data_IF_902317942856
#
_entry.id   IF_902317942856
#
_cell.length_a   1.000
_cell.length_b   1.000
_cell.length_c   1.000
_cell.angle_alpha   90.00
_cell.angle_beta   90.00
_cell.angle_gamma   90.00
#
_symmetry.space_group_name_H-M   'P 1'
#
loop_
_entity.id
_entity.type
_entity.pdbx_description
1 polymer ?
#
# COMPACT_ATOMS: atom_id res chain seq x y z
N UNK A 1 -22.51 20.33 -6.56
CA UNK A 1 -21.88 19.22 -7.04
C UNK A 1 -21.86 19.10 -5.63
N UNK A 2 -21.67 17.34 -5.35
CA UNK A 2 -21.35 16.39 -4.44
C UNK A 2 -20.03 16.43 -3.88
N UNK A 3 -19.50 16.09 -2.72
CA UNK A 3 -18.00 15.94 -2.48
C UNK A 3 -17.56 15.11 -3.29
N UNK A 4 -18.10 14.07 -3.78
CA UNK A 4 -17.77 12.55 -4.38
C UNK A 4 -17.50 13.19 -5.80
N UNK A 5 -17.95 14.22 -6.28
CA UNK A 5 -17.89 14.76 -7.80
C UNK A 5 -16.73 15.36 -7.79
N UNK A 6 -16.45 16.75 -6.41
CA UNK A 6 -15.46 17.32 -6.70
C UNK A 6 -14.22 16.48 -6.61
N UNK A 7 -14.42 15.04 -6.06
CA UNK A 7 -13.17 14.57 -5.81
C UNK A 7 -12.45 13.79 -7.10
N UNK A 8 -13.72 13.61 -7.81
CA UNK A 8 -13.30 12.52 -8.88
C UNK A 8 -12.68 14.02 -9.98
N UNK A 9 -13.99 15.08 -10.38
CA UNK A 9 -12.73 16.09 -11.07
C UNK A 9 -11.82 16.44 -10.72
N UNK A 10 -11.14 16.85 -9.59
CA UNK A 10 -10.05 17.02 -8.82
C UNK A 10 -8.85 15.47 -9.03
N UNK A 11 -9.38 14.38 -9.19
CA UNK A 11 -8.35 13.37 -10.04
C UNK A 11 -8.49 13.24 -11.16
N UNK A 12 -9.50 13.44 -11.94
CA UNK A 12 -9.44 13.04 -13.58
C UNK A 12 -8.37 14.72 -13.95
N UNK A 13 -8.37 15.99 -13.20
CA UNK A 13 -7.38 16.62 -13.95
C UNK A 13 -5.80 16.52 -13.36
N UNK A 14 -5.99 15.84 -12.09
CA UNK A 14 -4.19 15.27 -11.62
C UNK A 14 -3.62 14.37 -12.74
N UNK A 15 -4.76 13.41 -12.90
CA UNK A 15 -4.41 12.39 -13.89
C UNK A 15 -4.16 13.14 -15.17
N UNK A 16 -4.55 14.02 -16.05
CA UNK A 16 -4.61 14.69 -17.23
C UNK A 16 -2.86 15.49 -17.18
N UNK A 17 -2.96 16.44 -15.80
CA UNK A 17 -1.36 16.86 -15.79
C UNK A 17 -0.35 16.24 -15.76
N UNK A 18 -0.75 14.84 -14.92
CA UNK A 18 0.44 13.56 -15.14
C UNK A 18 0.50 13.29 -16.18
N UNK A 19 -0.07 13.25 -17.52
CA UNK A 19 0.27 12.91 -18.05
C UNK A 19 1.76 13.85 -19.40
N UNK A 20 1.23 15.01 -19.23
CA UNK A 20 1.95 15.96 -19.80
C UNK A 20 3.59 16.17 -19.01
N UNK A 21 4.27 15.80 -18.01
CA UNK A 21 4.93 16.08 -17.41
C UNK A 21 6.12 14.50 -17.28
N UNK A 22 7.07 14.79 -17.16
CA UNK A 22 8.13 13.37 -17.17
C UNK A 22 7.28 12.40 -16.25
N UNK A 23 7.80 11.29 -16.86
CA UNK A 23 7.41 10.18 -16.19
C UNK A 23 8.19 10.38 -15.05
N UNK A 24 9.39 9.71 -14.93
CA UNK A 24 10.68 9.80 -13.76
C UNK A 24 11.69 10.71 -14.06
N UNK A 25 12.36 11.68 -13.41
CA UNK A 25 13.46 12.45 -13.82
C UNK A 25 14.36 11.58 -12.52
N UNK A 26 15.49 10.94 -13.23
CA UNK A 26 16.34 9.92 -12.51
C UNK A 26 17.34 10.98 -11.87
N UNK A 27 17.54 12.12 -12.62
CA UNK A 27 18.57 13.18 -12.31
C UNK A 27 18.14 13.89 -10.53
N UNK A 28 17.35 14.69 -11.08
CA UNK A 28 16.67 15.03 -9.81
C UNK A 28 16.13 14.01 -8.28
N UNK A 29 15.62 12.95 -8.50
CA UNK A 29 15.30 11.74 -7.78
C UNK A 29 16.45 11.33 -7.47
N UNK A 30 17.23 11.35 -7.64
CA UNK A 30 19.29 10.87 -7.11
C UNK A 30 19.61 11.75 -6.23
N UNK A 31 19.62 13.28 -6.60
CA UNK A 31 19.71 14.68 -5.67
C UNK A 31 19.01 14.85 -4.78
N UNK A 32 17.53 14.23 -4.70
CA UNK A 32 16.48 14.33 -3.79
C UNK A 32 17.27 12.94 -2.67
N UNK A 33 17.22 12.05 -3.12
CA UNK A 33 17.23 11.03 -2.24
C UNK A 33 18.68 10.90 -1.77
N UNK A 34 19.57 11.34 -2.03
CA UNK A 34 20.95 11.68 -1.57
C UNK A 34 20.95 12.59 -0.43
N UNK A 35 20.19 13.94 -0.59
CA UNK A 35 19.69 14.96 0.47
C UNK A 35 18.95 14.19 1.40
N UNK A 36 17.86 13.46 1.20
CA UNK A 36 17.30 12.77 2.24
C UNK A 36 17.69 11.43 3.30
N UNK A 37 18.72 11.06 2.62
CA UNK A 37 19.69 9.92 3.21
C UNK A 37 20.86 10.48 4.03
N UNK A 38 20.82 11.89 3.87
CA UNK A 38 22.63 12.51 4.28
C UNK A 38 22.94 12.35 5.27
N UNK A 39 22.13 11.70 6.38
CA UNK A 39 22.28 11.98 8.06
C UNK A 39 22.51 10.18 8.26
N UNK A 40 21.78 9.40 7.73
CA UNK A 40 21.81 8.20 7.79
C UNK A 40 23.12 7.52 7.58
N UNK A 41 23.64 7.39 8.68
CA UNK A 41 25.10 6.97 9.46
C UNK A 41 25.22 5.38 9.14
N UNK A 42 26.46 5.03 8.97
CA UNK A 42 26.76 3.32 8.59
C UNK A 42 27.07 3.36 10.30
N UNK A 43 26.30 1.91 10.72
CA UNK A 43 26.64 1.03 11.50
C UNK A 43 25.93 -0.08 12.04
N UNK A 44 25.76 -0.88 12.91
CA UNK A 44 25.24 -2.02 12.51
C UNK A 44 23.80 -1.94 12.55
N UNK A 45 23.08 -3.67 12.36
CA UNK A 45 21.88 -3.59 11.35
C UNK A 45 21.00 -2.95 12.62
N UNK A 46 21.38 -3.11 14.03
CA UNK A 46 20.18 -2.39 14.83
C UNK A 46 20.28 -0.75 15.20
N UNK A 47 21.33 -0.74 14.40
CA UNK A 47 21.49 1.09 14.80
C UNK A 47 21.02 1.58 13.29
N UNK A 48 21.07 1.43 12.11
CA UNK A 48 20.53 1.24 10.56
C UNK A 48 18.97 1.21 11.24
N UNK A 49 18.14 0.43 11.45
CA UNK A 49 17.18 0.34 11.83
C UNK A 49 16.61 1.18 12.87
N UNK A 50 17.28 1.55 13.37
CA UNK A 50 17.05 3.26 14.96
C UNK A 50 16.93 4.10 13.88
N UNK A 51 18.23 4.27 13.07
CA UNK A 51 17.85 5.55 12.44
C UNK A 51 16.81 5.54 11.33
N UNK A 52 16.34 4.86 10.13
CA UNK A 52 15.22 4.81 9.37
C UNK A 52 14.72 4.89 9.92
N UNK A 53 13.91 4.32 11.01
CA UNK A 53 13.17 4.21 12.12
C UNK A 53 12.02 5.71 12.26
N UNK A 54 13.76 6.46 12.79
CA UNK A 54 13.15 7.94 12.98
C UNK A 54 13.34 8.68 11.87
N UNK A 55 14.18 8.93 10.91
CA UNK A 55 14.05 9.04 9.30
C UNK A 55 12.45 9.00 8.70
N UNK A 56 11.88 7.75 8.90
CA UNK A 56 10.80 7.62 8.37
C UNK A 56 9.28 8.30 9.13
N UNK A 57 9.70 8.61 10.52
CA UNK A 57 8.74 8.94 11.14
C UNK A 57 8.78 10.55 11.54
N UNK A 58 9.89 11.41 11.43
CA UNK A 58 10.00 12.73 11.52
C UNK A 58 9.55 13.21 9.97
N UNK A 59 9.71 12.81 9.02
CA UNK A 59 9.60 12.73 7.44
C UNK A 59 8.79 12.86 6.92
N UNK A 60 7.56 11.87 7.71
CA UNK A 60 5.89 11.18 7.25
C UNK A 60 4.54 13.04 7.49
N UNK A 61 5.26 13.90 6.62
CA UNK A 61 4.18 14.90 6.85
C UNK A 61 4.65 16.00 5.67
N UNK A 62 2.86 15.84 5.15
CA UNK A 62 2.08 15.88 5.85
C UNK A 62 1.43 14.23 5.97
N UNK A 63 0.83 13.60 6.70
CA UNK A 63 -0.02 12.27 6.88
C UNK A 63 -1.27 12.19 6.30
N UNK A 64 -1.04 11.64 5.10
CA UNK A 64 -2.45 12.01 3.66
C UNK A 64 -3.44 10.99 4.92
N UNK A 65 -5.03 11.16 4.60
CA UNK A 65 -5.84 9.95 5.01
C UNK A 65 -6.12 9.29 3.47
N UNK A 66 -6.81 8.07 3.70
CA UNK A 66 -7.07 7.26 2.81
C UNK A 66 -7.73 7.80 1.45
N UNK A 67 -7.39 8.22 0.20
CA UNK A 67 -8.20 8.51 -0.60
C UNK A 67 -7.44 7.98 -1.72
N UNK A 68 -7.62 6.84 -1.90
CA UNK A 68 -6.72 6.32 -3.16
C UNK A 68 -7.30 6.73 -4.63
N UNK A 69 -8.67 7.46 -5.03
CA UNK A 69 -9.01 7.75 -5.67
C UNK A 69 -7.72 9.24 -6.52
N UNK A 70 -7.61 9.97 -5.20
CA UNK A 70 -7.01 11.21 -5.19
C UNK A 70 -5.82 10.85 -5.84
N UNK A 71 -5.15 10.16 -4.35
CA UNK A 71 -3.38 10.19 -4.35
C UNK A 71 -2.77 9.53 -5.15
N UNK A 72 -3.50 8.06 -5.40
CA UNK A 72 -3.07 6.87 -5.63
C UNK A 72 -2.85 6.62 -7.32
N UNK A 73 -4.46 6.50 -7.68
CA UNK A 73 -4.22 6.54 -9.41
C UNK A 73 -3.94 7.56 -10.18
N UNK A 74 -4.36 8.68 -10.04
CA UNK A 74 -4.18 9.68 -11.05
C UNK A 74 -2.71 10.14 -11.05
N UNK A 75 -1.47 9.38 -10.52
CA UNK A 75 -0.23 9.73 -11.06
C UNK A 75 0.90 8.59 -9.66
N UNK A 76 0.53 8.38 -8.18
CA UNK A 76 2.02 7.56 -8.28
C UNK A 76 1.47 6.37 -8.54
N UNK A 77 0.61 5.48 -9.07
CA UNK A 77 0.29 4.27 -9.55
C UNK A 77 0.98 4.42 -10.91
N UNK A 78 0.75 5.80 -11.30
CA UNK A 78 0.66 5.13 -12.95
C UNK A 78 1.84 4.83 -13.18
N UNK A 79 2.08 3.01 -14.23
CA UNK A 79 3.12 3.20 -14.98
C UNK A 79 3.54 4.13 -16.07
N UNK A 80 4.39 4.01 -17.30
CA UNK A 80 4.76 4.79 -17.80
C UNK A 80 4.31 4.83 -18.84
N UNK A 81 3.25 4.12 -19.41
CA UNK A 81 2.14 3.86 -20.43
C UNK A 81 1.10 4.64 -20.13
N UNK A 82 0.98 5.77 -18.78
CA UNK A 82 0.10 5.93 -18.24
C UNK A 82 -1.31 5.63 -17.72
N UNK A 83 -1.27 3.53 -17.77
CA UNK A 83 -2.36 2.66 -17.33
C UNK A 83 -1.90 2.88 -15.83
N UNK A 84 -2.65 2.07 -14.81
CA UNK A 84 -2.69 1.09 -13.36
C UNK A 84 -2.74 -0.46 -13.80
N UNK A 85 -1.50 -0.93 -13.27
CA UNK A 85 -2.07 -2.32 -13.17
C UNK A 85 -2.12 -2.68 -11.58
N UNK A 86 -2.82 -4.25 -11.53
CA UNK A 86 -3.35 -4.70 -10.36
C UNK A 86 -1.90 -5.36 -9.93
N UNK A 87 -1.48 -4.95 -8.46
CA UNK A 87 -0.21 -5.45 -8.22
C UNK A 87 -0.02 -6.73 -7.68
N UNK A 88 -1.19 -7.21 -8.32
CA UNK A 88 -0.95 -9.05 -8.00
C UNK A 88 -1.35 -10.06 -9.21
N UNK A 89 -1.60 -9.41 -10.17
CA UNK A 89 -1.70 -10.10 -11.92
C UNK A 89 -1.22 -9.52 -12.90
N UNK A 90 -1.01 -7.61 -12.43
CA UNK A 90 -0.43 -7.37 -13.74
C UNK A 90 -1.91 -6.72 -14.91
N UNK A 91 -2.46 -7.25 -14.75
CA UNK A 91 -3.91 -6.72 -15.41
C UNK A 91 -4.15 -4.81 -15.63
N UNK A 92 -4.04 -4.80 -16.75
CA UNK A 92 -4.21 -3.12 -16.97
C UNK A 92 -5.32 -2.29 -16.98
N UNK A 93 -5.42 -1.39 -16.29
CA UNK A 93 -6.66 -0.22 -15.92
C UNK A 93 -6.20 1.34 -16.10
N UNK A 94 -7.31 2.29 -17.18
CA UNK A 94 -7.54 2.89 -17.19
C UNK A 94 -7.59 3.84 -15.56
N UNK A 95 -6.32 5.08 -15.45
CA UNK A 95 -6.75 5.96 -13.92
C UNK A 95 -8.15 6.13 -13.82
N UNK A 96 -8.95 6.59 -14.89
CA UNK A 96 -10.43 6.94 -15.15
C UNK A 96 -11.18 5.60 -14.74
N UNK A 97 -11.15 4.74 -15.20
CA UNK A 97 -11.99 3.27 -14.81
C UNK A 97 -12.03 3.23 -13.16
N UNK A 98 -11.16 3.43 -12.76
CA UNK A 98 -10.97 3.10 -11.02
C UNK A 98 -11.03 4.64 -10.32
N UNK A 99 -10.96 5.72 -10.48
CA UNK A 99 -11.82 6.36 -10.23
C UNK A 99 -12.80 6.61 -10.23
N UNK A 100 -13.58 6.28 -11.32
CA UNK A 100 -15.15 6.52 -11.60
C UNK A 100 -15.68 4.86 -10.22
N UNK A 101 -14.89 3.95 -10.45
CA UNK A 101 -15.69 2.88 -9.55
C UNK A 101 -15.19 2.99 -8.26
N UNK A 102 -14.39 3.77 -7.42
CA UNK A 102 -13.66 4.02 -6.15
C UNK A 102 -15.02 5.07 -5.73
N UNK A 103 -15.35 5.85 -6.37
CA UNK A 103 -16.15 7.11 -6.98
C UNK A 103 -17.76 6.42 -6.64
N UNK A 104 -18.17 5.12 -7.07
CA UNK A 104 -19.18 4.82 -7.77
C UNK A 104 -19.41 4.03 -6.22
N UNK A 105 -18.41 3.44 -5.39
CA UNK A 105 -18.48 2.90 -4.35
C UNK A 105 -18.50 3.58 -3.01
N UNK A 106 -17.55 4.99 -3.28
CA UNK A 106 -18.10 6.24 -2.26
C UNK A 106 -19.48 6.87 -2.23
N UNK A 107 -19.98 6.97 -2.89
CA UNK A 107 -21.47 6.75 -3.46
C UNK A 107 -22.55 6.14 -2.87
N UNK A 108 -22.67 5.10 -2.92
CA UNK A 108 -23.01 3.91 -2.71
C UNK A 108 -22.92 4.18 -0.73
N UNK A 109 -21.86 3.98 -0.51
CA UNK A 109 -21.48 3.92 0.90
C UNK A 109 -21.87 5.52 1.61
N UNK A 110 -21.90 6.52 1.34
CA UNK A 110 -22.50 7.69 1.60
C UNK A 110 -23.91 7.23 1.60
N UNK A 111 -24.89 6.97 0.69
CA UNK A 111 -26.16 6.87 0.87
C UNK A 111 -26.79 5.63 2.04
N UNK A 112 -25.57 4.37 2.08
CA UNK A 112 -25.82 3.47 3.13
C UNK A 112 -25.88 4.33 4.96
N UNK A 113 -24.99 5.24 4.85
CA UNK A 113 -24.42 5.29 5.77
C UNK A 113 -25.76 6.60 6.35
N UNK A 114 -26.21 7.14 5.59
CA UNK A 114 -27.56 8.40 5.62
C UNK A 114 -28.37 7.44 5.89
N UNK A 115 -28.55 6.29 5.44
CA UNK A 115 -29.92 5.44 5.91
C UNK A 115 -29.68 4.69 7.07
N UNK A 116 -28.34 4.20 7.35
CA UNK A 116 -28.32 4.06 8.83
C UNK A 116 -28.25 4.69 10.20
N UNK A 117 -27.69 6.34 9.45
CA UNK A 117 -28.11 7.44 10.59
C UNK A 117 -30.12 7.90 11.11
N UNK A 118 -30.60 7.36 9.64
CA UNK A 118 -32.27 7.64 9.90
C UNK A 118 -32.79 6.55 10.84
N UNK A 119 -32.26 5.38 10.34
CA UNK A 119 -32.47 4.02 11.46
C UNK A 119 -31.23 4.18 12.84
N UNK A 120 -30.89 5.29 13.27
CA UNK A 120 -29.89 5.26 14.47
C UNK A 120 -31.15 5.65 16.29
N UNK A 121 -32.31 5.99 15.45
CA UNK A 121 -33.02 6.77 16.48
C UNK A 121 -33.60 4.88 17.21
N UNK A 122 -33.29 3.88 16.97
CA UNK A 122 -33.89 3.05 17.43
C UNK A 122 -32.58 1.96 17.82
N UNK A 123 -31.77 1.90 17.40
CA UNK A 123 -30.60 1.25 17.45
C UNK A 123 -29.13 1.86 18.08
N UNK A 124 -28.55 1.17 18.94
CA UNK A 124 -27.05 1.70 19.84
C UNK A 124 -26.27 1.80 19.36
N UNK A 125 -25.21 2.38 20.21
CA UNK A 125 -24.15 3.12 19.66
C UNK A 125 -23.26 2.00 18.60
N UNK A 126 -22.94 0.81 19.78
CA UNK A 126 -22.22 -0.37 19.23
C UNK A 126 -22.97 -1.28 17.97
N UNK A 127 -24.11 -1.39 18.13
CA UNK A 127 -24.89 -1.89 16.63
C UNK A 127 -24.62 -1.05 15.24
N UNK A 128 -24.55 0.16 15.61
CA UNK A 128 -24.27 0.84 14.37
C UNK A 128 -23.13 0.39 13.88
N UNK A 129 -21.82 0.81 15.05
CA UNK A 129 -20.30 0.61 14.86
C UNK A 129 -20.06 -0.69 14.10
N UNK A 130 -20.80 -1.80 14.47
CA UNK A 130 -21.12 -3.08 13.83
C UNK A 130 -21.42 -3.05 12.10
N UNK A 131 -22.40 -2.22 12.21
CA UNK A 131 -23.00 -2.23 10.91
C UNK A 131 -22.12 -1.52 9.72
N UNK A 132 -21.63 -0.67 10.56
CA UNK A 132 -21.18 0.28 9.86
C UNK A 132 -19.34 0.17 9.29
N UNK A 133 -18.68 -1.13 10.24
CA UNK A 133 -17.75 -2.23 9.73
C UNK A 133 -18.16 -3.20 8.95
N UNK A 134 -19.78 -3.50 8.81
CA UNK A 134 -19.48 -4.49 7.93
C UNK A 134 -20.42 -3.96 6.14
N UNK A 135 -20.44 -2.56 6.19
CA UNK A 135 -20.64 -2.16 5.21
C UNK A 135 -19.64 -1.66 4.52
N UNK A 136 -18.46 -1.06 5.17
CA UNK A 136 -16.84 -0.86 4.85
C UNK A 136 -17.02 -2.41 4.17
N UNK A 137 -16.32 -3.53 4.95
CA UNK A 137 -16.11 -5.21 4.50
C UNK A 137 -16.80 -5.09 3.01
N UNK A 138 -18.45 -4.74 2.88
CA UNK A 138 -19.11 -5.38 1.67
C UNK A 138 -18.95 -4.54 0.46
N UNK A 139 -18.02 -3.00 0.53
CA UNK A 139 -17.57 -2.39 -0.31
C UNK A 139 -16.35 -1.95 -0.69
N UNK A 140 -15.85 -2.64 -0.63
CA UNK A 140 -13.84 -2.67 -0.73
C UNK A 140 -13.58 -1.52 -2.10
N UNK A 141 -12.68 -0.42 -2.09
CA UNK A 141 -12.09 -0.10 -3.00
C UNK A 141 -11.24 -0.33 -3.49
N UNK A 142 -11.03 -0.64 -5.22
CA UNK A 142 -10.23 -0.94 -6.09
C UNK A 142 -8.75 0.05 -5.67
N UNK A 143 -8.26 -0.78 -3.76
CA UNK A 143 -6.77 -0.53 -3.82
C UNK A 143 -6.32 -1.14 -2.69
N UNK A 144 -5.15 -2.07 -3.20
CA UNK A 144 -4.83 -2.89 -2.16
C UNK A 144 -4.03 -2.05 -0.43
N UNK A 145 -4.33 -2.52 0.49
CA UNK A 145 -3.41 -2.27 1.67
C UNK A 145 -2.48 -3.70 1.84
N UNK A 146 -1.10 -3.41 1.36
CA UNK A 146 -0.34 -4.93 1.22
C UNK A 146 -0.37 -5.31 2.89
N UNK A 147 0.02 -4.41 3.80
CA UNK A 147 -0.14 -4.75 5.32
C UNK A 147 -1.76 -4.72 5.61
N UNK A 148 -2.65 -5.53 5.61
CA UNK A 148 -3.86 -5.59 6.13
C UNK A 148 -4.15 -4.59 7.09
N UNK A 149 -5.46 -3.72 6.63
CA UNK A 149 -5.85 -2.55 7.62
C UNK A 149 -6.33 -3.41 9.11
N UNK A 150 -6.98 -4.61 9.14
CA UNK A 150 -7.17 -5.05 9.87
C UNK A 150 -6.07 -5.44 11.14
N UNK A 151 -5.48 -5.77 10.64
CA UNK A 151 -3.98 -6.08 11.64
C UNK A 151 -3.64 -4.55 12.00
N UNK A 152 -3.75 -3.53 12.30
CA UNK A 152 -3.14 -2.48 12.94
C UNK A 152 -4.44 -1.47 13.24
N UNK A 153 -5.79 -2.38 12.70
CA UNK A 153 -7.25 -1.76 13.20
C UNK A 153 -7.59 -0.57 12.62
N UNK A 154 -7.35 -0.43 11.51
CA UNK A 154 -7.68 0.41 10.42
C UNK A 154 -7.16 2.05 10.55
N UNK A 155 -5.81 2.01 11.51
CA UNK A 155 -5.79 3.56 12.54
C UNK A 155 -4.61 4.04 11.43
N UNK A 156 -5.04 5.47 11.02
CA UNK A 156 -4.37 6.66 10.54
C UNK A 156 -3.02 6.95 11.54
N UNK A 157 -1.88 7.12 11.49
CA UNK A 157 -1.42 7.42 9.56
C UNK A 157 -0.95 5.93 9.04
N UNK A 158 -1.03 5.03 9.16
CA UNK A 158 -0.83 3.76 8.81
C UNK A 158 -1.75 3.25 7.49
N UNK A 159 -3.56 3.84 8.02
CA UNK A 159 -4.24 3.65 6.82
C UNK A 159 -4.53 4.14 5.33
N UNK A 160 -3.64 5.61 5.31
CA UNK A 160 -3.45 6.51 4.61
C UNK A 160 -1.52 6.38 3.93
N UNK A 161 -1.29 5.71 4.92
CA UNK A 161 0.31 5.87 4.13
C UNK A 161 0.66 4.97 2.63
N UNK A 162 0.91 6.20 1.78
CA UNK A 162 0.99 5.61 0.33
C UNK A 162 1.84 4.71 -0.11
N UNK A 163 2.87 4.18 1.04
CA UNK A 163 4.25 3.41 0.36
C UNK A 163 3.43 2.22 0.58
N UNK A 164 2.33 1.49 0.99
CA UNK A 164 1.42 0.32 1.22
C UNK A 164 0.29 0.31 0.21
N UNK A 165 -0.32 1.15 -0.93
CA UNK A 165 -1.25 1.25 -1.30
C UNK A 165 -0.92 0.73 -2.54
N UNK A 166 -1.90 0.36 -3.47
CA UNK A 166 -1.55 0.20 -4.62
C UNK A 166 -3.21 -0.01 -4.89
N UNK A 167 -2.70 0.01 -7.05
CA UNK A 167 -3.86 -0.59 -7.61
C UNK A 167 -4.02 -2.16 -7.35
N UNK A 168 -6.12 -2.38 -7.36
CA UNK A 168 -5.40 -3.99 -7.17
C UNK A 168 -7.08 -3.87 -7.84
N UNK A 169 -7.97 -4.66 -8.50
CA UNK A 169 -9.37 -4.56 -8.45
C UNK A 169 -9.88 -5.60 -7.55
N UNK A 170 -10.76 -5.31 -6.93
CA UNK A 170 -11.84 -5.90 -4.99
C UNK A 170 -11.91 -7.02 -6.03
N UNK A 171 -11.99 -8.02 -6.90
CA UNK A 171 -12.24 -9.27 -6.83
C UNK A 171 -10.83 -10.13 -6.10
N UNK A 172 -9.50 -9.36 -6.71
CA UNK A 172 -8.04 -10.17 -6.39
C UNK A 172 -7.89 -9.64 -5.52
N UNK A 173 -8.02 -8.13 -4.77
CA UNK A 173 -7.92 -7.57 -3.66
C UNK A 173 -8.83 -8.61 -2.73
N UNK A 174 -10.33 -8.74 -2.69
CA UNK A 174 -10.92 -10.07 -1.76
C UNK A 174 -10.06 -11.42 -2.04
N UNK A 175 -9.78 -11.53 -2.68
CA UNK A 175 -9.28 -13.21 -2.90
C UNK A 175 -7.85 -12.84 -1.78
N UNK A 176 -7.04 -12.32 -1.81
CA UNK A 176 -5.90 -12.23 -1.66
C UNK A 176 -6.26 -12.37 0.27
N UNK A 177 -7.28 -11.38 0.82
CA UNK A 177 -7.94 -11.17 2.33
C UNK A 177 -7.08 -10.78 3.00
N UNK A 178 -7.39 -11.53 4.02
CA UNK A 178 -5.94 -10.97 5.43
C UNK A 178 -4.90 -11.83 5.20
N UNK A 179 -4.90 -12.84 4.45
CA UNK A 179 -3.51 -13.72 4.67
C UNK A 179 -2.30 -13.34 4.45
N UNK A 180 -1.41 -13.75 5.34
CA UNK A 180 0.18 -13.36 5.39
C UNK A 180 0.69 -13.89 3.79
N UNK A 181 1.71 -13.05 2.93
CA UNK A 181 2.86 -13.53 2.18
C UNK A 181 3.34 -15.12 2.96
N UNK A 182 3.27 -15.94 1.55
CA UNK A 182 3.83 -17.02 1.86
C UNK A 182 5.11 -18.01 0.20
N UNK A 183 5.48 -18.36 0.27
CA UNK A 183 6.02 -18.74 -0.95
C UNK A 183 5.91 -20.12 -0.70
N UNK A 184 4.69 -20.67 -2.12
CA UNK A 184 4.46 -21.72 -1.84
C UNK A 184 5.69 -22.63 -2.60
N UNK A 185 6.07 -24.12 -2.41
CA UNK A 185 7.06 -24.83 -3.22
C UNK A 185 6.60 -24.97 -4.40
N UNK A 186 5.22 -25.62 -4.58
CA UNK A 186 4.61 -25.82 -5.70
C UNK A 186 3.91 -24.88 -6.64
N UNK A 187 4.20 -23.42 -6.64
CA UNK A 187 3.55 -22.72 -7.14
C UNK A 187 3.45 -22.48 -8.32
N UNK A 188 4.19 -22.79 -8.97
CA UNK A 188 4.55 -22.74 -10.21
C UNK A 188 3.81 -24.48 -11.01
N UNK A 189 3.60 -25.38 -10.78
CA UNK A 189 3.19 -26.53 -10.97
C UNK A 189 1.55 -26.49 -10.56
N UNK A 190 1.29 -26.09 -9.56
CA UNK A 190 -0.22 -25.97 -9.13
C UNK A 190 -1.59 -25.14 -9.81
N UNK A 191 -2.80 -25.47 -9.94
CA UNK A 191 -3.57 -24.88 -10.38
C UNK A 191 -4.10 -23.67 -9.60
N UNK A 192 -3.61 -22.53 -10.31
CA UNK A 192 -3.85 -20.70 -9.27
C UNK A 192 -4.88 -20.69 -9.94
N UNK A 193 -5.46 -19.49 -9.28
CA UNK A 193 -6.05 -18.59 -9.89
C UNK A 193 -5.27 -17.30 -10.47
N UNK A 194 -6.04 -16.41 -11.07
CA UNK A 194 -4.98 -15.48 -12.25
C UNK A 194 -4.40 -14.29 -11.31
N UNK A 195 -4.55 -14.29 -10.18
CA UNK A 195 -3.76 -13.50 -9.18
C UNK A 195 -2.69 -14.33 -8.25
N UNK A 196 -2.66 -15.05 -8.12
CA UNK A 196 -1.57 -16.28 -7.55
C UNK A 196 -2.38 -17.42 -6.92
N UNK A 197 -1.41 -17.95 -6.09
CA UNK A 197 -2.50 -19.12 -4.77
C UNK A 197 -2.45 -18.75 -3.42
N UNK A 198 -3.72 -19.19 -3.07
CA UNK A 198 -4.03 -19.01 -1.78
C UNK A 198 -4.45 -20.34 -1.30
N UNK A 199 -3.96 -20.42 -0.34
CA UNK A 199 -4.23 -22.02 0.73
C UNK A 199 -4.09 -21.44 2.21
N UNK A 200 -4.19 -22.11 2.76
CA UNK A 200 -4.19 -22.12 4.63
C UNK A 200 -2.98 -21.46 5.14
N UNK A 201 -1.67 -21.27 4.58
CA UNK A 201 -0.73 -21.02 5.49
C UNK A 201 -0.52 -19.52 4.65
N UNK A 202 -0.92 -19.31 3.92
CA UNK A 202 -1.07 -17.45 3.18
C UNK A 202 -1.29 -17.40 1.95
N UNK A 203 -0.74 -16.31 1.46
CA UNK A 203 -1.08 -16.03 -0.29
C UNK A 203 0.21 -15.58 -0.78
N UNK A 204 0.64 -16.64 -2.13
CA UNK A 204 1.71 -16.03 -2.73
C UNK A 204 0.90 -15.22 -4.38
N UNK A 205 1.33 -13.88 -4.57
CA UNK A 205 0.66 -13.34 -5.89
C UNK A 205 1.57 -13.77 -6.58
N UNK A 206 0.94 -13.72 -7.69
CA UNK A 206 1.03 -14.15 -9.58
C UNK A 206 2.70 -13.00 -10.06
N UNK A 207 2.73 -11.61 -9.61
CA UNK A 207 3.05 -10.66 -9.99
C UNK A 207 3.18 -9.54 -8.66
N UNK A 208 4.21 -8.52 -8.76
CA UNK A 208 4.23 -7.64 -7.64
C UNK A 208 5.55 -8.04 -6.36
N UNK A 209 5.59 -9.53 -6.53
CA UNK A 209 6.66 -10.23 -5.00
C UNK A 209 7.49 -9.00 -4.42
N UNK A 210 8.07 -8.89 -5.30
CA UNK A 210 9.29 -7.59 -5.00
C UNK A 210 8.74 -6.56 -4.69
N UNK A 211 7.69 -5.75 -5.25
CA UNK A 211 6.99 -4.41 -4.62
C UNK A 211 6.30 -4.53 -3.42
N UNK A 212 5.89 -5.96 -3.14
CA UNK A 212 4.97 -5.70 -1.89
C UNK A 212 5.88 -6.04 -0.69
N UNK A 213 7.28 -7.27 -1.03
CA UNK A 213 8.17 -7.02 -0.03
C UNK A 213 8.35 -5.89 0.71
N UNK A 214 8.64 -4.72 0.06
CA UNK A 214 9.80 -3.74 -0.30
C UNK A 214 8.62 -3.16 0.87
N UNK A 215 7.46 -2.60 0.29
CA UNK A 215 6.26 -2.32 0.81
C UNK A 215 5.85 -2.62 2.48
N UNK A 216 5.81 -3.99 2.04
CA UNK A 216 5.76 -4.76 3.77
C UNK A 216 7.12 -3.97 4.61
N UNK A 217 8.09 -4.63 4.56
CA UNK A 217 9.20 -3.92 5.27
C UNK A 217 9.58 -2.93 5.16
N UNK A 218 9.17 -1.53 4.52
CA UNK A 218 8.90 -0.51 5.14
C UNK A 218 8.25 0.16 5.57
N UNK A 219 6.65 -0.63 5.98
CA UNK A 219 5.48 -1.10 6.98
C UNK A 219 6.39 -1.28 8.42
N UNK A 220 6.93 -2.12 8.15
CA UNK A 220 7.71 -2.71 9.61
C UNK A 220 8.69 -1.69 9.96
N UNK A 221 9.50 -0.99 9.46
CA UNK A 221 10.25 -0.26 9.70
C UNK A 221 9.52 1.42 10.46
N UNK A 222 8.98 1.72 9.63
CA UNK A 222 7.54 2.88 9.42
C UNK A 222 7.16 2.74 11.20
N UNK A 223 6.24 2.15 11.31
CA UNK A 223 5.81 1.26 11.91
C UNK A 223 5.68 -0.02 13.21
N UNK A 224 7.27 0.30 13.97
CA UNK A 224 7.56 -0.82 14.90
C UNK A 224 6.36 -1.33 15.67
N UNK A 225 6.34 -2.29 15.79
CA UNK A 225 5.41 -3.32 16.68
C UNK A 225 4.06 -3.09 16.69
N UNK A 226 2.93 -2.39 15.74
CA UNK A 226 1.88 -2.49 15.03
C UNK A 226 1.75 -3.46 14.67
N UNK A 227 2.58 -4.35 13.66
CA UNK A 227 1.69 -5.71 13.54
C UNK A 227 2.33 -6.50 14.35
N UNK A 228 1.29 -7.30 14.64
CA UNK A 228 1.64 -8.28 15.97
C UNK A 228 2.04 -9.55 15.11
N UNK A 229 2.37 -10.92 16.37
CA UNK A 229 2.50 -12.01 16.29
C UNK A 229 1.74 -13.16 16.04
N UNK A 230 0.36 -12.76 15.66
CA UNK A 230 -0.83 -13.05 15.83
C UNK A 230 -0.95 -14.13 14.45
N UNK A 231 -1.84 -15.63 14.69
CA UNK A 231 -1.67 -16.66 14.00
C UNK A 231 -1.74 -16.07 12.46
N UNK A 232 -2.89 -15.20 12.24
CA UNK A 232 -3.19 -14.48 10.78
C UNK A 232 -2.51 -13.04 10.75
N UNK A 233 -1.60 -13.08 11.36
CA UNK A 233 -1.24 -11.21 11.19
C UNK A 233 0.41 -11.78 10.29
N UNK A 234 1.51 -11.04 10.13
CA UNK A 234 2.74 -11.31 10.01
C UNK A 234 3.70 -12.06 10.83
N UNK A 235 3.64 -13.08 10.95
CA UNK A 235 4.57 -13.41 12.64
C UNK A 235 6.02 -13.30 11.47
N UNK A 236 7.04 -13.15 12.47
CA UNK A 236 8.53 -13.10 11.99
C UNK A 236 9.01 -14.06 11.53
N UNK A 237 8.36 -15.21 11.66
CA UNK A 237 8.87 -16.21 10.88
C UNK A 237 8.43 -16.49 8.86
N UNK A 238 7.82 -15.47 8.96
CA UNK A 238 7.55 -14.69 7.57
C UNK A 238 8.72 -13.53 7.16
N UNK A 239 9.50 -13.70 8.01
CA UNK A 239 10.48 -12.43 7.72
C UNK A 239 11.33 -13.00 6.11
N UNK A 240 11.88 -14.27 6.15
CA UNK A 240 12.43 -15.01 5.21
C UNK A 240 11.82 -14.39 4.05
N UNK A 241 10.83 -15.07 3.97
CA UNK A 241 9.87 -14.83 2.32
C UNK A 241 10.18 -13.30 1.98
N UNK A 242 9.59 -12.69 2.50
CA UNK A 242 10.22 -10.68 2.07
C UNK A 242 11.28 -10.83 1.72
N UNK A 243 12.24 -11.37 2.71
CA UNK A 243 13.53 -10.81 1.96
C UNK A 243 14.04 -11.72 0.87
N UNK A 244 13.64 -12.81 0.55
CA UNK A 244 14.18 -13.39 -0.59
C UNK A 244 12.99 -12.97 -1.84
N UNK A 245 12.09 -12.41 -1.66
CA UNK A 245 11.55 -11.97 -2.52
C UNK A 245 12.29 -10.62 -3.57
N UNK A 246 12.39 -9.66 -2.29
CA UNK A 246 13.23 -8.49 -2.22
C UNK A 246 14.74 -8.62 -3.37
N UNK A 247 15.33 -9.89 -2.86
CA UNK A 247 16.36 -10.48 -3.32
C UNK A 247 16.20 -10.51 -5.14
N UNK A 248 15.22 -11.57 -4.66
CA UNK A 248 15.18 -12.08 -6.06
C UNK A 248 14.53 -10.94 -7.30
N UNK A 249 14.11 -9.85 -7.12
CA UNK A 249 13.16 -9.12 -7.97
C UNK A 249 13.72 -7.84 -7.82
N UNK A 250 14.37 -7.24 -8.41
CA UNK A 250 15.01 -6.26 -8.84
C UNK A 250 14.29 -4.70 -8.91
N UNK A 251 14.35 -4.01 -7.89
CA UNK A 251 13.53 -2.66 -8.36
C UNK A 251 13.97 -2.03 -9.63
N UNK A 252 12.01 -1.63 -9.95
CA UNK A 252 11.75 -1.36 -11.11
C UNK A 252 11.92 0.39 -11.50
N UNK A 253 11.64 0.82 -12.69
CA UNK A 253 11.25 2.23 -12.81
C UNK A 253 10.26 3.19 -12.46
N UNK A 254 9.10 1.93 -12.27
CA UNK A 254 7.84 2.16 -12.26
C UNK A 254 7.98 2.18 -9.98
N UNK A 255 8.65 1.50 -9.25
CA UNK A 255 8.70 1.66 -8.14
C UNK A 255 9.58 3.03 -7.74
N UNK A 256 10.79 3.37 -8.51
CA UNK A 256 11.44 4.62 -8.31
C UNK A 256 10.78 5.81 -8.27
N UNK A 257 9.60 5.89 -9.35
CA UNK A 257 8.49 6.85 -9.84
C UNK A 257 7.48 6.81 -8.61
N UNK A 258 7.35 5.93 -7.97
CA UNK A 258 6.36 5.81 -7.05
C UNK A 258 6.95 6.62 -5.78
N UNK A 259 8.33 5.73 -5.61
CA UNK A 259 8.78 6.40 -4.42
C UNK A 259 9.38 7.94 -4.31
N UNK A 260 9.30 8.48 -5.73
CA UNK A 260 10.08 10.17 -6.10
C UNK A 260 8.21 10.72 -5.41
N UNK A 261 7.47 9.81 -6.31
CA UNK A 261 5.67 10.75 -6.48
C UNK A 261 5.47 10.83 -5.01
N UNK A 262 5.21 9.86 -4.10
CA UNK A 262 4.89 9.42 -2.51
C UNK A 262 6.03 10.91 -1.48
N UNK A 263 7.18 10.72 -1.96
CA UNK A 263 8.07 11.74 -1.47
C UNK A 263 7.46 12.93 -1.26
N UNK A 264 6.77 13.49 -2.69
CA UNK A 264 6.52 14.81 -3.08
C UNK A 264 5.20 15.06 -2.33
N UNK A 265 4.20 13.73 -1.88
CA UNK A 265 3.03 14.05 -0.84
C UNK A 265 3.16 14.15 -0.06
N UNK A 266 4.08 12.76 0.42
CA UNK A 266 3.60 12.67 2.27
C UNK A 266 5.12 12.92 3.06
N UNK A 267 6.46 12.88 2.58
CA UNK A 267 7.66 13.81 2.69
C UNK A 267 8.99 12.60 2.75
N UNK A 268 8.34 11.40 3.41
CA UNK A 268 8.97 10.15 3.64
C UNK A 268 9.66 9.29 2.21
N UNK A 269 10.41 8.80 2.50
CA UNK A 269 10.87 7.64 1.44
C UNK A 269 10.59 5.89 1.47
N UNK A 270 10.61 5.44 0.87
CA UNK A 270 10.87 3.88 1.67
C UNK A 270 12.59 3.57 1.32
N UNK A 271 13.12 3.00 2.01
CA UNK A 271 14.70 2.90 2.04
C UNK A 271 15.08 1.83 0.98
N UNK A 272 14.08 0.70 0.81
CA UNK A 272 14.15 -0.45 0.87
C UNK A 272 14.27 -0.06 -1.07
N UNK A 273 13.74 1.12 -1.78
CA UNK A 273 13.41 1.05 -3.12
C UNK A 273 15.05 2.07 -3.15
N UNK A 274 14.86 2.97 -2.46
CA UNK A 274 16.63 4.15 -2.96
C UNK A 274 17.40 3.16 -2.62
N UNK A 275 17.98 2.08 -1.37
CA UNK A 275 19.09 1.61 -1.13
C UNK A 275 18.46 -0.37 -0.99
N UNK A 276 18.37 -0.59 -1.80
CA UNK A 276 17.80 -2.01 -2.04
C UNK A 276 19.00 -3.15 -0.84
N UNK A 277 20.17 -2.51 -1.11
CA UNK A 277 21.37 -3.80 -0.66
C UNK A 277 20.83 -3.51 1.25
N UNK A 278 20.27 -2.39 1.75
CA UNK A 278 19.99 -2.09 2.95
C UNK A 278 18.92 -3.34 3.31
N UNK A 279 18.35 -4.04 2.46
CA UNK A 279 17.68 -5.04 3.19
C UNK A 279 18.28 -6.29 4.06
N UNK A 280 19.84 -6.68 3.69
CA UNK A 280 20.60 -7.47 4.40
C UNK A 280 21.48 -7.28 5.20
N UNK A 281 21.36 -5.76 5.68
CA UNK A 281 22.17 -4.91 7.20
C UNK A 281 20.93 -4.54 8.02
N UNK A 282 19.90 -4.43 7.80
CA UNK A 282 19.22 -4.46 8.67
C UNK A 282 18.15 -5.36 9.99
N UNK A 283 18.67 -5.02 11.07
CA UNK A 283 18.04 -5.81 12.20
C UNK A 283 16.86 -5.83 12.12
N UNK A 284 16.05 -6.22 11.12
CA UNK A 284 14.06 -6.52 11.15
C UNK A 284 13.85 -7.40 12.57
N UNK A 285 14.07 -7.73 13.46
CA UNK A 285 14.42 -8.99 14.65
C UNK A 285 13.29 -7.88 15.92
N UNK A 286 14.14 -6.67 15.51
CA UNK A 286 13.61 -5.33 16.56
C UNK A 286 12.27 -4.59 16.41
N UNK A 287 11.68 -4.68 15.17
CA UNK A 287 10.24 -4.03 14.61
C UNK A 287 9.01 -5.10 15.29
N UNK A 288 9.40 -6.58 15.60
CA UNK A 288 7.96 -7.01 16.17
C UNK A 288 8.21 -6.26 17.79
N UNK A 289 6.56 -6.33 18.30
CA UNK A 289 6.06 -6.13 19.67
C UNK A 289 7.09 -7.22 20.50
#
# INVERSE_FOLDING_TARGET
MSAVEEDVDAALTNNRLARERSYYDRTADTAARDAYYADVGTGDGDTLRRALTTLLTETHEPQPRYKPMRLVYPWVDLHKDGRLRSIYCGRDFSAEELIRADAAVAEARLARVQELLLQESTAGPAEFEAEFDALEASMPFNCEHVVPQSWFAKKEPMRGDLHHLFACEVGRNSYRGNFPYFDFPDFDEAVRDACGMREREGFEPQEGKGAVARATLYFLLRYPGQVGDAAREFPQARLPVLLQWHEREAVTEYELHRNAAIAGIQGNRNPLIDHPEWASEIDFAGVWP
#
